data_IF_987388791479
#
_entry.id   IF_987388791479
#
_cell.length_a   1.000
_cell.length_b   1.000
_cell.length_c   1.000
_cell.angle_alpha   90.00
_cell.angle_beta   90.00
_cell.angle_gamma   90.00
#
_symmetry.space_group_name_H-M   'P 1'
#
loop_
_entity.id
_entity.type
_entity.pdbx_description
1 polymer ?
#
# COMPACT_ATOMS: atom_id res chain seq x y z
N UNK A 1 13.01 -11.30 8.00
CA UNK A 1 12.02 -11.18 7.10
C UNK A 1 11.12 -9.89 6.94
N UNK A 2 11.45 -9.24 6.03
CA UNK A 2 11.07 -7.69 5.89
C UNK A 2 9.30 -7.88 5.60
N UNK A 3 9.03 -7.12 6.40
CA UNK A 3 7.42 -7.27 5.92
C UNK A 3 7.08 -6.30 5.07
N UNK A 4 5.81 -6.21 4.39
CA UNK A 4 5.79 -5.12 3.37
C UNK A 4 3.87 -5.40 2.91
N UNK A 5 3.49 -4.27 2.49
CA UNK A 5 2.53 -4.00 1.69
C UNK A 5 2.57 -3.54 0.52
N UNK A 6 2.02 -3.92 -0.50
CA UNK A 6 1.91 -4.03 -2.04
C UNK A 6 1.07 -3.40 -2.54
N UNK A 7 0.89 -2.67 -2.66
CA UNK A 7 -0.79 -1.83 -3.87
C UNK A 7 -0.17 -1.98 -5.26
N UNK A 8 -0.78 -2.54 -6.37
CA UNK A 8 -0.59 -2.82 -7.16
C UNK A 8 -1.89 -2.06 -8.44
N UNK A 9 -1.43 -1.78 -9.21
CA UNK A 9 -2.39 -0.93 -10.22
C UNK A 9 -2.40 -2.15 -11.55
N UNK A 10 -3.19 -2.22 -12.44
CA UNK A 10 -2.88 -2.92 -13.47
C UNK A 10 -2.61 -2.49 -14.72
N UNK A 11 -3.16 -0.88 -14.42
CA UNK A 11 -2.93 0.70 -15.72
C UNK A 11 -2.05 0.86 -15.36
N UNK A 12 -1.31 1.32 -16.03
CA UNK A 12 -0.30 2.87 -15.27
C UNK A 12 -1.23 4.03 -15.08
N UNK A 13 -1.66 3.97 -14.40
CA UNK A 13 -2.31 5.11 -13.40
C UNK A 13 -0.76 6.04 -13.08
N UNK A 14 -1.23 7.26 -14.42
CA UNK A 14 -0.01 8.76 -14.35
C UNK A 14 0.13 8.87 -12.82
N UNK A 15 -1.07 9.25 -12.26
CA UNK A 15 -1.43 9.75 -11.09
C UNK A 15 -1.27 9.32 -9.64
N UNK A 16 -0.44 7.92 -9.50
CA UNK A 16 -0.14 7.26 -8.44
C UNK A 16 0.76 8.74 -7.75
N UNK A 17 0.29 10.10 -7.33
CA UNK A 17 1.21 10.87 -6.66
C UNK A 17 1.54 10.61 -4.92
N UNK A 18 1.95 11.33 -4.38
CA UNK A 18 2.68 11.73 -3.15
C UNK A 18 1.28 11.17 -1.93
N UNK A 19 0.40 11.97 -2.82
CA UNK A 19 -1.23 12.26 -1.67
C UNK A 19 -1.44 9.98 -1.41
N UNK A 20 -1.63 9.59 -2.67
CA UNK A 20 -1.89 8.07 -2.22
C UNK A 20 -0.81 7.34 -1.38
N UNK A 21 0.68 7.75 -1.53
CA UNK A 21 1.76 7.14 -0.30
C UNK A 21 1.23 7.90 0.95
N UNK A 22 0.76 8.94 1.12
CA UNK A 22 0.54 9.46 2.15
C UNK A 22 -1.00 8.72 3.03
N UNK A 23 -1.84 8.49 1.94
CA UNK A 23 -2.80 7.71 2.12
C UNK A 23 -2.99 6.29 2.71
N UNK A 24 -1.50 6.09 2.14
CA UNK A 24 -1.56 4.39 2.58
C UNK A 24 -0.68 4.13 3.81
N UNK A 25 0.04 5.17 4.10
CA UNK A 25 1.26 5.02 5.13
C UNK A 25 0.02 6.04 6.19
N UNK A 26 -0.85 6.83 6.44
CA UNK A 26 -2.10 6.99 7.40
C UNK A 26 -2.72 5.72 7.68
N UNK A 27 -3.08 4.93 6.70
CA UNK A 27 -3.74 3.38 6.75
C UNK A 27 -2.86 2.40 7.66
N UNK A 28 -1.59 2.60 6.91
CA UNK A 28 -0.48 1.35 7.80
C UNK A 28 -0.03 2.06 8.90
N UNK A 29 -0.43 2.82 9.56
CA UNK A 29 0.19 3.91 10.98
C UNK A 29 0.37 2.81 11.59
N UNK A 30 -0.53 2.34 11.94
CA UNK A 30 -0.09 0.90 13.49
C UNK A 30 1.02 0.11 12.78
N UNK A 31 1.30 -0.40 12.01
CA UNK A 31 2.44 -1.05 11.47
C UNK A 31 3.48 -0.60 11.10
N UNK A 32 3.89 0.60 10.98
CA UNK A 32 4.72 2.01 10.64
C UNK A 32 5.73 2.27 12.32
N UNK A 33 6.49 2.86 11.82
CA UNK A 33 7.33 3.40 13.09
C UNK A 33 7.93 4.68 12.42
N UNK A 34 7.39 5.38 13.83
CA UNK A 34 6.83 7.04 13.51
C UNK A 34 7.84 7.58 12.98
N UNK A 35 9.23 7.49 12.75
CA UNK A 35 10.64 7.73 12.30
C UNK A 35 11.23 7.89 10.96
N UNK A 36 10.36 6.54 10.53
CA UNK A 36 11.25 5.90 9.18
C UNK A 36 10.43 5.04 8.41
N UNK A 37 9.02 5.28 7.68
CA UNK A 37 8.84 4.25 7.03
C UNK A 37 9.11 4.33 5.28
N UNK A 38 10.05 3.64 4.87
CA UNK A 38 10.19 2.81 3.48
C UNK A 38 9.41 2.75 2.66
N UNK A 39 9.18 3.41 1.74
CA UNK A 39 8.24 3.14 0.86
C UNK A 39 8.94 3.20 -0.85
N UNK A 40 8.91 2.31 -2.22
CA UNK A 40 8.94 2.48 -2.82
C UNK A 40 8.05 2.48 -3.89
N UNK A 41 8.20 2.85 -5.20
CA UNK A 41 7.07 3.05 -6.40
C UNK A 41 8.03 2.79 -7.61
N UNK A 42 7.21 0.94 -8.00
CA UNK A 42 8.12 0.67 -9.49
C UNK A 42 7.16 0.18 -10.63
N UNK A 43 7.45 -0.12 -11.37
CA UNK A 43 6.59 -0.27 -12.40
C UNK A 43 6.15 -2.18 -12.38
N UNK A 44 5.26 -2.86 -12.68
CA UNK A 44 4.86 -3.80 -12.82
C UNK A 44 5.16 -4.74 -13.79
N UNK A 45 5.99 -5.75 -13.99
CA UNK A 45 6.20 -6.26 -15.68
C UNK A 45 5.13 -6.49 -16.65
N UNK A 46 3.89 -6.09 -16.24
CA UNK A 46 2.75 -5.92 -17.02
C UNK A 46 2.50 -4.45 -17.71
N UNK A 47 3.39 -3.64 -17.29
CA UNK A 47 3.33 -2.12 -17.38
C UNK A 47 2.13 -1.09 -16.50
N UNK A 48 2.29 -1.92 -15.32
CA UNK A 48 1.02 -1.34 -14.38
C UNK A 48 2.48 -0.51 -13.48
N UNK A 49 1.61 -0.16 -11.94
CA UNK A 49 1.97 0.46 -11.02
C UNK A 49 2.50 -0.41 -9.76
N UNK A 50 3.31 -0.14 -8.92
CA UNK A 50 3.32 -1.31 -8.11
C UNK A 50 4.02 -0.07 -6.53
N UNK A 51 3.20 0.05 -5.85
CA UNK A 51 3.93 0.81 -4.45
C UNK A 51 3.65 -0.23 -3.45
N UNK A 52 5.03 -0.09 -2.93
CA UNK A 52 5.72 -1.03 -1.90
C UNK A 52 6.11 -0.21 -0.60
N UNK A 53 5.48 -0.62 0.55
CA UNK A 53 5.79 -0.12 1.56
C UNK A 53 6.23 -1.35 3.12
N UNK A 54 7.59 -1.05 3.29
CA UNK A 54 7.98 -1.73 4.26
C UNK A 54 7.15 -1.70 6.06
N UNK A 55 6.77 -2.15 6.04
CA UNK A 55 6.39 -2.50 7.27
C UNK A 55 6.77 -2.95 8.37
N UNK A 56 7.29 -2.30 9.65
CA UNK A 56 8.63 -2.93 10.52
C UNK A 56 8.03 -3.95 11.13
N UNK A 57 7.14 -4.56 11.64
CA UNK A 57 6.03 -5.83 12.17
C UNK A 57 6.02 -6.10 11.02
N UNK A 58 5.50 -7.52 11.72
CA UNK A 58 4.49 -8.44 10.71
C UNK A 58 3.05 -8.49 11.32
N UNK A 59 2.38 -7.88 9.91
CA UNK A 59 1.21 -8.20 10.27
C UNK A 59 0.27 -9.19 11.22
N UNK A 60 -0.53 -9.32 12.03
CA UNK A 60 -1.52 -10.39 12.47
C UNK A 60 -1.93 -10.81 10.86
N UNK A 61 -3.11 -11.75 10.32
CA UNK A 61 -3.82 -12.18 9.80
C UNK A 61 -5.44 -11.33 9.78
N UNK A 62 -5.63 -10.69 10.97
CA UNK A 62 -6.92 -9.99 11.58
C UNK A 62 -6.16 -8.36 11.07
N UNK A 63 -5.19 -8.03 11.69
CA UNK A 63 -4.32 -6.68 11.47
C UNK A 63 -4.41 -6.62 9.45
N UNK A 64 -4.16 -7.06 8.91
CA UNK A 64 -3.54 -7.16 7.90
C UNK A 64 -4.60 -7.31 6.81
N UNK A 65 -5.76 -7.72 7.07
CA UNK A 65 -7.31 -7.50 7.14
C UNK A 65 -7.63 -6.09 7.20
N UNK A 66 -7.54 -5.54 8.19
CA UNK A 66 -7.74 -3.91 8.54
C UNK A 66 -7.16 -3.28 7.91
N UNK A 67 -5.80 -3.58 7.39
CA UNK A 67 -5.08 -2.50 7.23
C UNK A 67 -5.51 -2.60 5.92
N UNK A 68 -5.85 -3.33 4.76
CA UNK A 68 -6.06 -3.58 3.52
C UNK A 68 -7.40 -3.04 3.34
N UNK A 69 -8.28 -3.36 4.08
CA UNK A 69 -9.60 -2.81 3.59
C UNK A 69 -9.88 -0.77 4.23
N UNK A 70 -8.53 -0.65 5.19
CA UNK A 70 -8.56 0.68 5.04
C UNK A 70 -8.18 1.83 4.07
N UNK A 71 -7.02 1.03 3.41
CA UNK A 71 -6.40 1.25 2.42
C UNK A 71 -7.42 1.19 1.40
N UNK A 72 -7.88 0.14 1.19
CA UNK A 72 -8.96 -0.22 -0.60
C UNK A 72 -9.89 0.71 0.12
N UNK A 73 -10.50 0.98 1.22
CA UNK A 73 -11.72 2.79 0.82
C UNK A 73 -11.05 3.91 0.61
N UNK A 74 -10.34 3.79 1.42
CA UNK A 74 -9.50 5.29 1.54
C UNK A 74 -9.06 5.30 -0.19
N UNK A 75 -8.39 4.48 -0.83
CA UNK A 75 -7.81 4.43 -2.55
C UNK A 75 -9.12 4.69 -3.44
N UNK A 76 -10.73 3.89 -3.17
CA UNK A 76 -12.39 4.28 -3.36
C UNK A 76 -12.54 5.74 -3.14
N UNK A 77 -12.38 5.73 -2.43
CA UNK A 77 -12.53 7.68 -1.65
C UNK A 77 -11.74 8.57 -2.86
N UNK A 78 -10.58 7.82 -2.86
CA UNK A 78 -9.62 9.01 -3.70
C UNK A 78 -10.23 8.83 -5.27
N UNK A 79 -11.07 7.98 -5.48
CA UNK A 79 -11.23 7.74 -6.81
C UNK A 79 -10.84 6.15 -7.70
N UNK A 80 -9.65 6.00 -6.94
CA UNK A 80 -9.12 4.48 -7.84
C UNK A 80 -10.40 3.31 -7.73
N UNK A 81 -10.48 2.71 -8.65
CA UNK A 81 -10.99 1.32 -8.77
C UNK A 81 -10.81 0.08 -9.48
N UNK A 82 -9.58 0.39 -9.73
CA UNK A 82 -8.50 -0.64 -10.22
C UNK A 82 -7.18 -0.86 -9.43
N UNK A 83 -7.24 -1.56 -8.28
CA UNK A 83 -5.92 -1.84 -7.65
C UNK A 83 -6.15 -3.10 -7.06
N UNK A 84 -5.07 -3.63 -6.58
CA UNK A 84 -5.14 -5.04 -5.44
C UNK A 84 -4.52 -4.57 -4.58
N UNK A 85 -4.45 -5.40 -3.30
CA UNK A 85 -3.62 -4.91 -2.00
C UNK A 85 -2.98 -6.13 -1.68
N UNK A 86 -1.84 -6.60 -1.80
CA UNK A 86 -1.20 -7.69 -1.20
C UNK A 86 -0.55 -7.37 -0.16
N UNK A 87 -0.40 -7.87 1.34
CA UNK A 87 -0.01 -7.84 1.83
C UNK A 87 1.10 -8.98 3.05
N UNK A 88 2.19 -8.76 3.02
CA UNK A 88 2.98 -10.31 3.69
C UNK A 88 2.70 -10.40 5.60
N UNK A 89 1.98 -11.38 5.78
CA UNK A 89 2.01 -11.76 6.92
C UNK A 89 3.05 -12.71 7.40
#
# INVERSE_FOLDING_TARGET
>A
MKHFINIVWEKKEEDVDAIIVDAVLECADEALTEDETNYDIGETEKGGLILTVETHKALKDSESTIVAERIANKLFDLGYKSFDVEISV
#
